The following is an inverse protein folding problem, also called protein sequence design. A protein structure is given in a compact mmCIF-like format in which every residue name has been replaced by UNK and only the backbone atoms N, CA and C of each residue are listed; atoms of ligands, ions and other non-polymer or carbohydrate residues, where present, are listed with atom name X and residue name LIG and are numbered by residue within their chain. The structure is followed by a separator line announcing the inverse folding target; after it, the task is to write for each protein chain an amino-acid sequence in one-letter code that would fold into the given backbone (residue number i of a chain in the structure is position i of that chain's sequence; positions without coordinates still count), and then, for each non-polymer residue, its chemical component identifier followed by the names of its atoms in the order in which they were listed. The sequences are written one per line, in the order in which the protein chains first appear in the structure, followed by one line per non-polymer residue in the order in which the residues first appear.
data_IF_154299102474
#
_entry.id   IF_154299102474
#
_cell.length_a   1.000
_cell.length_b   1.000
_cell.length_c   1.000
_cell.angle_alpha   90.00
_cell.angle_beta   90.00
_cell.angle_gamma   90.00
#
_symmetry.space_group_name_H-M   'P 1'
#
loop_
_entity.id
_entity.type
_entity.pdbx_description
1 polymer ?
#
# COMPACT_ATOMS: atom_id res chain seq x y z
N UNK A 1 22.71 51.09 -11.99
CA UNK A 1 22.66 50.06 -13.47
C UNK A 1 23.06 48.95 -13.03
N UNK A 2 22.04 48.63 -11.96
CA UNK A 2 23.05 46.60 -11.51
C UNK A 2 21.48 45.89 -11.44
N UNK A 3 21.40 45.52 -12.66
CA UNK A 3 20.31 44.22 -13.02
C UNK A 3 19.82 44.00 -13.98
N UNK A 4 20.84 42.79 -14.59
CA UNK A 4 19.96 41.90 -16.12
C UNK A 4 21.17 40.88 -16.29
N UNK A 5 21.50 40.07 -15.06
CA UNK A 5 22.71 39.30 -15.80
C UNK A 5 22.19 37.71 -14.85
N UNK A 6 20.84 37.66 -14.54
CA UNK A 6 20.02 36.49 -13.35
C UNK A 6 19.53 35.93 -14.49
N UNK A 7 19.41 35.90 -15.67
CA UNK A 7 17.88 35.36 -16.05
C UNK A 7 18.31 33.72 -17.21
N UNK A 8 19.65 34.19 -17.55
CA UNK A 8 20.33 33.24 -18.64
C UNK A 8 20.68 32.31 -18.01
N UNK A 9 21.27 32.10 -16.96
CA UNK A 9 21.55 31.05 -15.83
C UNK A 9 20.96 30.19 -15.50
N UNK A 10 19.32 30.54 -14.91
CA UNK A 10 18.61 30.01 -14.24
C UNK A 10 17.73 29.48 -15.70
N UNK A 11 17.18 29.85 -17.13
CA UNK A 11 16.29 29.08 -17.99
C UNK A 11 17.49 27.78 -18.67
N UNK A 12 18.68 27.72 -18.63
CA UNK A 12 19.74 26.60 -18.90
C UNK A 12 19.37 25.45 -17.65
N UNK A 13 19.38 26.02 -16.71
CA UNK A 13 19.24 24.93 -15.02
C UNK A 13 18.04 24.47 -15.34
N UNK A 14 16.88 25.13 -15.48
CA UNK A 14 15.79 24.73 -15.72
C UNK A 14 15.39 23.28 -16.98
N UNK A 15 15.42 23.87 -17.87
CA UNK A 15 16.21 22.97 -19.16
C UNK A 15 16.38 21.38 -18.73
N UNK A 16 17.38 21.90 -18.03
CA UNK A 16 18.51 20.85 -17.64
C UNK A 16 17.64 19.43 -16.91
N UNK A 17 17.11 20.41 -15.77
CA UNK A 17 16.43 19.48 -15.01
C UNK A 17 14.91 18.90 -15.53
N UNK A 18 14.07 19.48 -16.52
CA UNK A 18 12.91 19.26 -17.18
C UNK A 18 13.61 17.69 -17.66
N UNK A 19 15.38 17.76 -18.30
CA UNK A 19 15.34 16.84 -19.28
C UNK A 19 15.64 15.47 -18.40
N UNK A 20 16.10 15.89 -16.93
CA UNK A 20 16.80 14.88 -16.01
C UNK A 20 15.28 14.33 -15.49
N UNK A 21 14.16 14.74 -15.58
CA UNK A 21 12.47 14.33 -15.24
C UNK A 21 11.92 13.41 -16.30
N UNK A 22 12.64 13.98 -17.56
CA UNK A 22 12.19 13.01 -18.74
C UNK A 22 12.90 11.78 -18.88
N UNK A 23 14.23 11.79 -18.78
CA UNK A 23 14.76 10.24 -17.99
C UNK A 23 14.06 9.70 -17.23
N UNK A 24 14.02 10.46 -15.66
CA UNK A 24 13.80 9.65 -14.69
C UNK A 24 12.42 9.13 -15.43
N UNK A 25 11.42 9.61 -15.51
CA UNK A 25 10.19 8.89 -16.09
C UNK A 25 10.51 7.68 -17.06
N UNK A 26 11.17 7.52 -18.15
CA UNK A 26 11.52 7.18 -19.27
C UNK A 26 11.88 5.61 -18.41
N UNK A 27 12.96 5.75 -17.19
CA UNK A 27 13.49 4.54 -16.88
C UNK A 27 12.65 4.30 -15.54
N UNK A 28 12.09 4.84 -14.73
CA UNK A 28 10.85 4.44 -13.78
C UNK A 28 9.54 3.32 -14.76
N UNK A 29 9.38 4.00 -15.91
CA UNK A 29 8.15 2.99 -16.51
C UNK A 29 8.94 1.65 -17.30
N UNK A 30 10.29 1.78 -17.77
CA UNK A 30 10.79 0.75 -17.88
C UNK A 30 11.13 -0.41 -16.98
N UNK A 31 11.48 0.52 -15.79
CA UNK A 31 11.61 -0.76 -14.67
C UNK A 31 9.85 -1.22 -14.40
N UNK A 32 8.84 -0.01 -14.38
CA UNK A 32 7.49 -1.17 -14.02
C UNK A 32 7.30 -2.00 -15.00
N UNK A 33 7.27 -1.68 -15.99
CA UNK A 33 7.35 -2.74 -17.37
C UNK A 33 7.58 -3.75 -17.05
N UNK A 34 9.01 -4.01 -16.58
CA UNK A 34 9.96 -5.10 -16.53
C UNK A 34 9.74 -5.48 -15.08
N UNK A 35 8.92 -4.74 -14.35
CA UNK A 35 8.25 -5.40 -12.90
C UNK A 35 6.77 -6.39 -12.90
N UNK A 36 5.90 -5.57 -13.85
CA UNK A 36 4.50 -5.63 -13.49
C UNK A 36 4.31 -6.63 -15.11
N UNK A 37 5.10 -6.21 -16.07
CA UNK A 37 4.21 -6.83 -17.54
C UNK A 37 4.64 -8.18 -17.38
N UNK A 38 6.33 -7.97 -17.54
CA UNK A 38 7.06 -9.15 -18.04
C UNK A 38 7.56 -10.13 -16.79
N UNK A 39 6.52 -9.55 -15.74
CA UNK A 39 7.02 -10.92 -14.51
C UNK A 39 8.67 -11.00 -14.27
N UNK A 40 9.29 -10.18 -14.79
CA UNK A 40 10.55 -9.80 -14.42
C UNK A 40 11.65 -10.04 -13.16
N UNK A 41 10.75 -10.70 -11.83
CA UNK A 41 11.33 -11.18 -10.72
C UNK A 41 11.09 -13.21 -11.25
N UNK A 42 10.49 -13.46 -11.96
CA UNK A 42 10.39 -15.14 -12.43
C UNK A 42 11.39 -14.85 -13.41
N UNK A 43 12.20 -15.56 -13.49
CA UNK A 43 12.94 -16.27 -14.26
C UNK A 43 12.08 -17.16 -15.43
N UNK A 44 11.94 -17.39 -16.35
CA UNK A 44 11.12 -18.58 -17.46
C UNK A 44 12.04 -19.72 -16.76
N UNK A 45 11.65 -20.70 -16.09
CA UNK A 45 12.02 -22.00 -15.65
C UNK A 45 13.08 -21.66 -14.50
N UNK A 46 12.94 -20.78 -13.55
CA UNK A 46 13.74 -21.08 -12.37
C UNK A 46 12.42 -21.89 -11.42
N UNK A 47 12.77 -22.37 -10.79
CA UNK A 47 12.05 -22.75 -9.59
C UNK A 47 11.75 -21.61 -8.61
N UNK A 48 10.55 -21.29 -8.15
CA UNK A 48 10.25 -20.67 -7.18
C UNK A 48 10.84 -20.40 -5.80
N UNK A 49 12.01 -21.10 -5.60
CA UNK A 49 12.41 -21.12 -3.85
C UNK A 49 13.93 -21.48 -4.65
N UNK A 50 14.74 -21.18 -5.33
CA UNK A 50 16.24 -20.74 -5.68
C UNK A 50 16.28 -19.62 -4.59
N UNK A 51 17.57 -19.97 -3.49
CA UNK A 51 18.25 -19.07 -2.76
C UNK A 51 18.57 -17.91 -4.07
N UNK A 52 19.31 -18.28 -4.84
CA UNK A 52 19.63 -17.17 -5.71
C UNK A 52 18.46 -16.06 -6.46
N UNK A 53 17.43 -16.52 -6.52
CA UNK A 53 16.07 -15.65 -6.82
C UNK A 53 15.96 -14.65 -5.74
N UNK A 54 16.42 -15.17 -4.25
CA UNK A 54 15.98 -14.48 -3.24
C UNK A 54 17.13 -12.94 -2.97
N UNK A 55 18.14 -13.87 -3.25
CA UNK A 55 19.68 -12.74 -3.13
C UNK A 55 19.06 -11.69 -4.72
N UNK A 56 18.90 -12.35 -5.69
CA UNK A 56 18.77 -11.55 -6.61
C UNK A 56 17.11 -10.12 -6.35
N UNK A 57 16.47 -10.34 -5.67
CA UNK A 57 15.78 -9.46 -5.65
C UNK A 57 16.24 -8.99 -4.58
N UNK A 58 16.51 -8.96 -3.60
CA UNK A 58 17.04 -8.35 -2.44
C UNK A 58 18.33 -6.86 -2.91
N UNK A 59 18.99 -7.62 -4.01
CA UNK A 59 20.16 -7.06 -4.68
C UNK A 59 19.64 -5.92 -5.21
N UNK A 60 17.78 -6.19 -6.41
CA UNK A 60 17.28 -4.87 -7.18
C UNK A 60 17.01 -4.41 -5.92
N UNK A 61 16.05 -4.48 -4.92
CA UNK A 61 15.56 -3.38 -4.28
C UNK A 61 16.38 -2.43 -3.69
N UNK A 62 17.35 -2.67 -3.13
CA UNK A 62 18.87 -1.88 -2.87
C UNK A 62 19.21 -1.42 -3.85
N UNK A 63 19.49 -1.68 -5.07
CA UNK A 63 19.76 -0.38 -6.18
C UNK A 63 18.55 0.20 -6.66
N UNK A 64 17.44 -0.36 -6.22
CA UNK A 64 16.40 1.02 -6.71
C UNK A 64 16.45 1.97 -5.72
N UNK A 65 16.46 1.42 -4.07
CA UNK A 65 16.37 2.46 -3.59
C UNK A 65 18.04 3.28 -4.21
N UNK A 66 18.87 3.39 -4.36
CA UNK A 66 20.33 4.44 -4.03
C UNK A 66 19.64 4.96 -5.13
N UNK A 67 19.04 4.18 -6.56
CA UNK A 67 18.89 5.26 -7.88
C UNK A 67 17.72 6.24 -6.92
N UNK A 68 16.39 5.82 -6.33
CA UNK A 68 15.73 7.04 -5.65
C UNK A 68 16.40 7.61 -4.90
N UNK A 69 17.24 7.74 -3.52
CA UNK A 69 18.50 8.16 -3.06
C UNK A 69 19.17 9.52 -4.40
N UNK A 70 19.43 8.78 -4.97
CA UNK A 70 19.87 9.63 -6.65
C UNK A 70 19.33 10.86 -6.96
N UNK A 71 17.87 10.45 -7.27
CA UNK A 71 16.92 10.95 -7.80
C UNK A 71 16.68 12.17 -6.83
N UNK A 72 16.80 12.75 -5.47
CA UNK A 72 16.45 13.50 -4.53
C UNK A 72 16.70 15.16 -5.33
N UNK A 73 17.66 15.46 -5.59
CA UNK A 73 18.51 16.45 -6.30
C UNK A 73 17.13 17.03 -7.48
N UNK A 74 16.45 16.10 -7.92
CA UNK A 74 15.81 16.76 -9.11
C UNK A 74 14.40 17.45 -8.29
N UNK A 75 14.32 17.24 -7.11
CA UNK A 75 12.91 18.03 -6.47
C UNK A 75 13.59 19.04 -5.62
N UNK A 76 14.98 19.67 -5.69
CA UNK A 76 15.54 20.62 -4.96
C UNK A 76 15.04 21.60 -5.67
N UNK A 77 14.96 22.89 -5.21
CA UNK A 77 13.99 24.48 -5.48
C UNK A 77 13.00 23.96 -6.42
N UNK A 78 11.53 22.69 -6.41
CA UNK A 78 10.96 22.49 -7.28
C UNK A 78 10.05 23.86 -6.32
N UNK A 79 9.51 24.77 -6.85
CA UNK A 79 8.07 25.43 -6.94
C UNK A 79 6.82 24.77 -6.62
N UNK A 80 6.68 23.85 -5.96
CA UNK A 80 6.00 23.16 -6.22
C UNK A 80 4.84 23.39 -5.40
N UNK A 81 3.93 23.38 -5.42
CA UNK A 81 2.22 23.38 -4.71
C UNK A 81 2.55 22.78 -3.60
N UNK A 82 1.64 23.40 -2.43
CA UNK A 82 1.27 23.10 -1.30
C UNK A 82 1.59 20.99 -0.86
N UNK A 83 1.11 21.04 -1.84
CA UNK A 83 0.83 18.97 -2.03
C UNK A 83 1.12 18.55 -3.13
N UNK A 84 2.27 18.93 -3.68
CA UNK A 84 3.28 18.45 -4.80
C UNK A 84 3.87 16.91 -4.12
N UNK A 85 3.78 15.77 -5.16
CA UNK A 85 4.43 14.74 -4.90
C UNK A 85 5.86 14.90 -5.35
N UNK A 86 6.95 13.99 -4.93
CA UNK A 86 8.50 13.67 -5.51
C UNK A 86 8.09 13.26 -6.84
N UNK A 87 9.30 13.93 -7.41
CA UNK A 87 9.68 13.09 -8.59
C UNK A 87 10.61 11.90 -8.26
N UNK A 88 10.15 10.22 -8.20
CA UNK A 88 11.01 9.11 -7.92
C UNK A 88 9.94 8.53 -6.90
N UNK A 89 8.94 8.68 -5.97
CA UNK A 89 7.99 8.25 -5.21
C UNK A 89 8.18 6.71 -6.02
N UNK A 90 7.78 6.56 -7.30
CA UNK A 90 7.32 5.29 -7.62
C UNK A 90 8.83 4.14 -7.76
N UNK A 91 10.11 4.58 -7.83
CA UNK A 91 10.99 4.11 -7.20
C UNK A 91 10.94 3.47 -6.08
N UNK A 92 10.72 3.92 -4.69
CA UNK A 92 10.47 3.44 -3.50
C UNK A 92 9.03 2.76 -3.03
N UNK A 93 7.71 3.10 -4.12
CA UNK A 93 6.97 1.55 -4.33
C UNK A 93 7.72 0.95 -5.00
N UNK A 94 8.08 0.44 -5.73
CA UNK A 94 8.96 -0.53 -6.66
C UNK A 94 9.57 -1.41 -5.80
N UNK A 95 10.22 -0.85 -4.85
CA UNK A 95 11.14 -0.97 -3.84
C UNK A 95 10.08 -1.87 -2.44
N UNK A 96 9.24 -1.39 -2.16
CA UNK A 96 8.10 -1.95 -0.85
C UNK A 96 7.59 -3.30 -1.33
N UNK A 97 6.94 -3.09 -2.82
CA UNK A 97 6.62 -4.19 -3.51
C UNK A 97 7.13 -5.13 -3.84
N UNK A 98 8.91 -5.00 -3.94
CA UNK A 98 9.68 -6.05 -3.84
C UNK A 98 9.84 -6.54 -2.66
N UNK A 99 10.34 -6.27 -1.73
CA UNK A 99 10.25 -6.68 -0.60
C UNK A 99 9.30 -7.00 -0.02
N UNK A 100 7.60 -6.92 0.00
CA UNK A 100 6.63 -7.39 0.22
C UNK A 100 6.44 -8.73 -0.45
N UNK A 101 6.86 -9.15 -1.99
CA UNK A 101 6.94 -9.66 -2.50
C UNK A 101 7.41 -11.22 -2.15
N UNK A 102 8.63 -10.59 -1.90
CA UNK A 102 10.26 -11.77 -0.91
C UNK A 102 9.15 -12.05 0.55
N UNK A 103 8.83 -11.29 1.52
CA UNK A 103 8.46 -11.33 2.50
C UNK A 103 7.16 -12.69 2.02
N UNK A 104 6.13 -12.75 1.13
CA UNK A 104 5.40 -13.60 0.65
C UNK A 104 5.82 -14.94 0.50
N UNK A 105 6.44 -14.71 -0.12
CA UNK A 105 7.54 -15.78 -0.78
C UNK A 105 8.18 -16.93 0.53
N UNK A 106 8.70 -16.29 1.14
CA UNK A 106 9.18 -16.62 2.36
C UNK A 106 8.43 -17.46 3.40
N UNK A 107 7.18 -16.39 3.33
CA UNK A 107 6.13 -17.52 3.82
C UNK A 107 5.12 -18.85 3.31
N UNK A 108 5.02 -18.85 2.41
CA UNK A 108 4.90 -19.75 1.33
C UNK A 108 5.83 -21.14 1.65
N UNK A 109 7.17 -20.68 1.93
CA UNK A 109 8.33 -21.60 1.99
C UNK A 109 7.67 -22.14 2.84
N UNK A 110 7.66 -21.66 4.38
CA UNK A 110 7.46 -21.82 5.40
C UNK A 110 6.14 -22.94 5.48
N UNK A 111 5.17 -22.83 5.44
CA UNK A 111 3.83 -22.84 4.81
C UNK A 111 4.38 -24.47 4.40
N UNK A 112 4.67 -24.54 3.34
CA UNK A 112 5.00 -25.16 2.45
C UNK A 112 6.13 -26.54 3.55
N UNK A 113 7.11 -25.69 3.93
CA UNK A 113 7.92 -26.89 5.06
C UNK A 113 7.28 -27.64 6.06
N UNK A 114 5.56 -27.15 6.64
CA UNK A 114 4.94 -28.35 7.17
C UNK A 114 5.38 -27.56 9.07
N UNK A 115 5.27 -26.58 9.00
CA UNK A 115 5.13 -25.78 10.68
C UNK A 115 6.17 -26.58 11.34
N UNK A 116 7.11 -27.21 10.66
CA UNK A 116 8.51 -27.66 11.44
C UNK A 116 9.40 -26.29 11.53
N UNK A 117 9.69 -25.59 12.64
CA UNK A 117 10.49 -24.66 12.61
C UNK A 117 11.69 -25.33 12.48
N UNK A 118 12.52 -25.70 11.06
CA UNK A 118 13.77 -25.26 11.30
C UNK A 118 14.35 -23.98 11.35
N UNK A 119 15.01 -23.48 12.45
CA UNK A 119 16.22 -22.98 12.31
C UNK A 119 16.67 -23.19 11.08
N UNK A 120 16.46 -21.72 10.32
CA UNK A 120 17.41 -21.51 9.10
C UNK A 120 18.78 -21.63 9.75
N UNK A 121 19.64 -22.29 10.30
CA UNK A 121 20.81 -22.42 9.52
C UNK A 121 21.08 -23.53 9.13
N UNK A 122 21.48 -22.64 7.88
CA UNK A 122 21.86 -23.57 6.26
C UNK A 122 23.80 -23.76 6.84
N UNK A 123 24.10 -24.94 7.04
CA UNK A 123 25.54 -25.08 7.14
C UNK A 123 26.32 -24.79 6.14
N UNK A 124 27.70 -24.68 7.15
CA UNK A 124 29.05 -23.50 5.81
C UNK A 124 29.04 -24.03 4.85
N UNK A 125 28.85 -25.54 4.68
CA UNK A 125 29.53 -26.08 3.63
C UNK A 125 29.07 -26.01 2.06
N UNK A 126 27.94 -25.62 1.61
CA UNK A 126 27.28 -25.09 1.11
C UNK A 126 27.48 -23.39 -0.27
N UNK A 127 28.98 -23.19 0.87
CA UNK A 127 28.83 -21.69 0.68
C UNK A 127 30.43 -21.41 -0.48
N UNK A 128 31.05 -22.63 -0.63
CA UNK A 128 32.36 -22.73 -0.84
C UNK A 128 32.38 -23.22 -2.63
N UNK A 129 31.12 -23.50 -3.52
CA UNK A 129 31.68 -23.28 -4.44
C UNK A 129 30.83 -22.31 -5.64
N UNK A 130 31.06 -21.51 -5.43
CA UNK A 130 30.46 -20.07 -5.77
C UNK A 130 31.47 -18.49 -5.96
N UNK A 131 32.76 -19.13 -5.38
CA UNK A 131 33.84 -18.06 -5.75
C UNK A 131 34.90 -18.08 -6.96
N UNK A 132 34.22 -17.06 -7.99
CA UNK A 132 34.79 -16.94 -8.83
C UNK A 132 34.59 -15.59 -9.23
N UNK A 133 35.50 -14.49 -9.67
CA UNK A 133 36.78 -14.26 -9.06
C UNK A 133 37.45 -12.66 -8.86
N UNK A 134 37.62 -12.10 -8.06
CA UNK A 134 38.22 -10.80 -7.85
C UNK A 134 38.64 -10.39 -6.18
N UNK A 135 39.87 -10.23 -5.71
CA UNK A 135 39.63 -9.78 -4.14
C UNK A 135 39.91 -8.54 -4.07
N UNK A 136 39.20 -7.87 -3.64
CA UNK A 136 38.83 -6.82 -2.37
C UNK A 136 38.25 -5.86 -2.46
N UNK A 137 37.92 -5.90 -0.89
CA UNK A 137 36.46 -5.49 -0.34
C UNK A 137 35.13 -5.95 -0.29
N UNK A 138 35.03 -7.04 -0.47
CA UNK A 138 34.04 -8.15 -0.45
C UNK A 138 33.43 -8.68 0.79
N UNK A 139 34.35 -8.85 1.55
CA UNK A 139 34.21 -9.27 3.10
C UNK A 139 33.29 -9.48 4.19
N UNK A 140 33.11 -7.74 4.12
CA UNK A 140 32.00 -7.16 4.73
C UNK A 140 30.90 -6.96 3.54
N UNK A 141 30.67 -7.52 2.93
CA UNK A 141 29.00 -7.09 2.12
C UNK A 141 28.82 -8.83 2.25
N UNK A 142 29.53 -9.94 1.66
CA UNK A 142 29.62 -10.99 2.20
C UNK A 142 28.90 -11.52 3.85
N UNK A 143 29.02 -11.39 4.91
CA UNK A 143 28.82 -11.12 5.82
C UNK A 143 27.15 -10.62 6.44
N UNK A 144 27.16 -8.90 5.44
CA UNK A 144 25.69 -8.62 5.66
C UNK A 144 24.81 -9.36 4.75
N UNK A 145 25.70 -9.55 3.67
CA UNK A 145 24.64 -10.84 2.84
C UNK A 145 24.41 -11.79 3.60
N UNK A 146 24.52 -12.64 4.36
CA UNK A 146 24.73 -13.75 5.37
C UNK A 146 23.66 -13.35 6.14
N UNK A 147 23.33 -12.29 6.53
CA UNK A 147 22.45 -11.21 7.53
C UNK A 147 20.85 -10.97 7.00
N UNK A 148 21.04 -11.15 5.14
CA UNK A 148 19.96 -10.48 4.55
C UNK A 148 18.98 -12.08 4.13
N UNK A 149 20.16 -12.74 4.17
CA UNK A 149 19.14 -14.10 3.58
C UNK A 149 18.75 -15.18 4.67
N UNK A 150 18.84 -15.10 5.49
CA UNK A 150 18.02 -15.30 6.99
C UNK A 150 17.00 -13.92 7.45
N UNK A 151 16.61 -13.25 6.29
CA UNK A 151 15.61 -12.41 6.69
C UNK A 151 14.54 -13.36 6.86
N UNK A 152 13.75 -13.32 8.31
CA UNK A 152 12.34 -13.48 8.75
C UNK A 152 11.42 -12.79 8.11
N UNK A 153 10.15 -13.29 7.31
CA UNK A 153 9.24 -12.53 6.73
C UNK A 153 8.71 -11.03 6.88
N UNK A 154 8.74 -10.95 8.80
CA UNK A 154 8.74 -10.14 9.47
C UNK A 154 10.06 -8.71 8.88
N UNK A 155 11.40 -9.15 9.31
CA UNK A 155 12.23 -8.32 8.56
C UNK A 155 12.07 -7.29 7.42
N UNK A 156 11.87 -8.42 6.46
CA UNK A 156 11.55 -7.80 4.97
C UNK A 156 9.90 -6.61 5.21
N UNK A 157 9.19 -7.18 6.05
CA UNK A 157 7.73 -6.01 5.97
C UNK A 157 8.44 -4.23 6.79
N UNK A 158 9.07 -4.59 7.64
CA UNK A 158 10.29 -3.99 8.18
C UNK A 158 10.89 -2.68 7.52
N UNK A 159 11.66 -3.36 7.15
CA UNK A 159 12.56 -3.00 6.27
C UNK A 159 11.62 -2.28 4.81
N UNK A 160 10.55 -2.45 4.37
CA UNK A 160 9.82 -2.10 3.64
C UNK A 160 8.68 -0.77 4.19
N UNK A 161 8.61 -0.73 5.57
CA UNK A 161 7.93 0.01 6.42
C UNK A 161 8.88 1.20 6.42
N UNK A 162 10.03 1.15 6.92
CA UNK A 162 10.62 1.67 6.66
C UNK A 162 11.11 2.72 5.85
N UNK A 163 11.43 1.99 4.33
CA UNK A 163 11.83 2.75 3.40
C UNK A 163 9.99 3.73 3.08
N UNK A 164 9.27 3.48 3.35
CA UNK A 164 8.30 4.00 3.14
C UNK A 164 7.90 4.97 3.93
N UNK A 165 7.99 4.84 5.70
CA UNK A 165 8.61 6.00 6.39
C UNK A 165 9.09 7.14 5.72
N UNK A 166 10.42 6.61 5.68
CA UNK A 166 11.24 7.74 4.97
C UNK A 166 11.14 8.52 3.75
N UNK A 167 10.61 7.94 3.05
CA UNK A 167 9.98 8.15 1.64
C UNK A 167 8.40 9.67 1.95
N UNK A 168 7.79 8.91 2.62
CA UNK A 168 6.88 10.04 3.13
C UNK A 168 7.24 11.46 4.16
N UNK A 169 8.38 11.02 5.16
CA UNK A 169 8.93 12.27 5.39
C UNK A 169 9.25 13.03 4.46
N UNK A 170 9.61 12.89 3.30
CA UNK A 170 10.29 14.11 2.04
C UNK A 170 8.56 14.26 1.12
N UNK A 171 7.75 13.57 1.19
CA UNK A 171 6.76 13.54 0.06
C UNK A 171 5.24 13.18 0.84
N UNK A 172 5.16 13.99 2.05
CA UNK A 172 3.77 13.89 2.92
C UNK A 172 2.51 13.86 2.22
N UNK A 173 2.15 14.26 1.50
CA UNK A 173 1.08 14.01 0.45
C UNK A 173 0.90 12.82 -0.45
N UNK A 174 1.89 11.85 -0.89
CA UNK A 174 1.88 10.59 -1.34
C UNK A 174 0.67 9.63 -0.78
N UNK A 175 -0.43 9.18 -1.33
CA UNK A 175 -1.75 8.76 -0.77
C UNK A 175 -1.48 7.56 -1.31
N UNK A 176 -0.43 6.88 -2.18
CA UNK A 176 -0.05 5.50 -2.98
C UNK A 176 0.78 5.03 -1.51
N UNK A 177 1.58 5.65 -0.79
CA UNK A 177 2.78 5.39 0.18
C UNK A 177 1.98 5.06 1.09
N UNK A 178 1.37 6.15 1.53
CA UNK A 178 0.34 5.88 2.71
C UNK A 178 -0.35 4.70 2.44
N UNK A 179 -1.40 4.47 1.25
CA UNK A 179 -2.34 3.18 1.52
C UNK A 179 -1.17 1.82 1.46
N UNK A 180 0.11 2.09 0.69
CA UNK A 180 0.59 0.98 1.18
C UNK A 180 1.06 0.53 2.47
N UNK A 181 1.59 1.48 3.10
CA UNK A 181 2.10 1.42 4.33
C UNK A 181 0.65 1.13 5.31
N UNK A 182 -0.13 1.50 5.41
CA UNK A 182 -1.29 1.21 6.25
C UNK A 182 -1.09 -0.66 5.73
N UNK A 183 -1.23 -0.71 4.67
CA UNK A 183 -1.20 -2.37 4.54
C UNK A 183 0.23 -3.12 4.98
N UNK A 184 1.08 -2.68 4.97
CA UNK A 184 2.28 -3.01 5.43
C UNK A 184 2.00 -3.07 7.04
N UNK A 185 1.41 -2.08 7.68
CA UNK A 185 1.04 -2.37 9.34
C UNK A 185 0.23 -3.00 9.64
N UNK A 186 -0.72 -3.38 8.58
CA UNK A 186 -2.03 -4.10 9.09
C UNK A 186 -1.52 -5.59 8.92
N UNK A 187 -0.38 -6.01 8.12
CA UNK A 187 0.10 -7.35 7.92
C UNK A 187 1.14 -7.34 9.30
N UNK A 188 1.82 -6.41 10.20
CA UNK A 188 2.68 -6.12 10.58
C UNK A 188 1.22 -6.39 12.23
N UNK A 189 0.49 -6.66 12.23
CA UNK A 189 -0.46 -6.47 13.40
C UNK A 189 0.30 -4.81 14.25
N UNK A 190 0.60 -3.85 13.19
CA UNK A 190 0.91 -2.36 14.09
C UNK A 190 -0.31 -1.70 14.46
N UNK A 191 -1.94 -1.61 14.26
CA UNK A 191 -2.79 -1.27 13.99
C UNK A 191 -2.86 0.35 14.05
N UNK A 192 -1.97 1.06 15.57
CA UNK A 192 -2.50 2.30 15.57
C UNK A 192 -2.17 3.27 14.75
N UNK A 193 -0.71 3.47 14.34
CA UNK A 193 0.07 4.00 13.15
C UNK A 193 -0.78 3.82 11.61
N UNK A 194 -1.30 3.08 11.66
CA UNK A 194 -2.26 2.90 10.32
C UNK A 194 -3.57 3.82 10.51
N UNK A 195 -4.11 3.70 11.71
CA UNK A 195 -5.18 4.77 11.64
C UNK A 195 -5.40 6.13 11.54
N UNK A 196 -3.78 6.35 12.10
CA UNK A 196 -3.20 7.85 12.34
C UNK A 196 -3.00 8.33 10.50
N UNK A 197 -2.70 7.30 9.85
CA UNK A 197 -2.58 7.54 8.46
C UNK A 197 -3.50 7.48 7.57
N UNK A 198 -4.78 6.54 8.12
CA UNK A 198 -5.97 6.81 7.53
C UNK A 198 -6.76 7.88 7.93
N UNK A 199 -6.25 8.67 9.01
CA UNK A 199 -7.33 10.02 9.30
C UNK A 199 -6.78 10.87 8.42
N UNK A 200 -5.09 10.56 8.06
CA UNK A 200 -4.89 11.97 7.28
C UNK A 200 -5.19 12.09 6.39
N UNK A 201 -5.91 10.64 5.50
CA UNK A 201 -6.24 10.56 4.16
C UNK A 201 -7.53 11.08 3.80
N UNK A 202 -8.06 11.64 5.21
CA UNK A 202 -9.67 12.40 5.40
C UNK A 202 -10.51 11.92 3.98
N UNK A 203 -10.64 10.27 4.29
CA UNK A 203 -11.65 9.47 3.53
C UNK A 203 -12.51 9.85 3.34
N UNK A 204 -13.62 10.41 2.91
CA UNK A 204 -14.86 11.18 2.78
C UNK A 204 -15.87 10.24 1.23
N UNK A 205 -17.00 10.31 2.14
CA UNK A 205 -18.27 9.99 0.94
C UNK A 205 -17.76 8.23 0.14
N UNK A 206 -18.32 8.21 -1.10
CA UNK A 206 -17.88 7.11 -1.61
C UNK A 206 -16.22 6.64 -1.34
N UNK A 207 -15.35 6.70 -1.06
CA UNK A 207 -13.74 6.29 -0.43
C UNK A 207 -14.23 5.56 0.91
N UNK A 208 -15.48 6.45 1.81
CA UNK A 208 -15.90 5.45 2.94
C UNK A 208 -15.87 3.77 2.52
N UNK A 209 -17.24 3.86 1.34
CA UNK A 209 -17.33 2.66 0.99
C UNK A 209 -15.98 1.59 0.45
N UNK A 210 -14.91 2.56 -0.43
CA UNK A 210 -14.18 2.12 -1.37
C UNK A 210 -13.04 1.43 -0.75
N UNK A 211 -12.40 2.16 0.63
CA UNK A 211 -11.18 1.88 0.94
C UNK A 211 -11.58 1.64 2.86
N UNK A 212 -12.61 1.52 3.22
CA UNK A 212 -12.83 0.95 4.79
C UNK A 212 -12.34 -0.18 4.77
N UNK A 213 -12.52 -0.79 3.72
CA UNK A 213 -11.54 -2.00 3.90
C UNK A 213 -10.41 -2.47 4.51
N UNK A 214 -9.45 -1.73 4.56
CA UNK A 214 -8.17 -1.47 4.65
C UNK A 214 -7.55 -1.83 6.52
N UNK A 215 -8.58 -1.04 7.02
CA UNK A 215 -8.74 -1.07 8.24
C UNK A 215 -9.60 -2.16 9.14
N UNK A 216 -11.03 -2.25 8.52
CA UNK A 216 -12.12 -2.56 8.52
C UNK A 216 -11.61 -4.40 9.93
N UNK A 217 -11.10 -5.03 8.68
CA UNK A 217 -11.13 -6.54 9.47
C UNK A 217 -9.87 -6.70 10.29
N UNK A 218 -9.34 -5.83 10.34
CA UNK A 218 -7.99 -5.55 11.50
C UNK A 218 -8.21 -5.01 13.20
N UNK A 219 -9.74 -3.73 12.95
CA UNK A 219 -10.33 -3.17 13.87
C UNK A 219 -10.69 -4.46 14.82
N UNK A 220 -11.49 -5.25 14.80
CA UNK A 220 -12.16 -5.91 15.65
C UNK A 220 -11.31 -6.98 16.07
N UNK A 221 -10.13 -7.46 15.65
CA UNK A 221 -9.22 -8.32 16.11
C UNK A 221 -8.23 -7.35 17.14
N UNK A 222 -7.95 -6.24 16.98
CA UNK A 222 -6.95 -5.10 17.37
C UNK A 222 -7.60 -4.59 18.88
N UNK A 223 -8.76 -4.92 19.26
CA UNK A 223 -9.53 -4.02 20.23
C UNK A 223 -10.23 -2.90 19.96
N UNK A 224 -9.89 -2.10 18.51
CA UNK A 224 -10.31 -0.70 18.80
C UNK A 224 -11.96 -0.90 18.50
N UNK A 225 -12.60 -1.45 19.54
CA UNK A 225 -13.84 -1.40 19.19
C UNK A 225 -14.99 0.18 18.76
N UNK A 226 -14.10 1.09 19.35
CA UNK A 226 -15.27 2.55 19.44
C UNK A 226 -14.59 2.76 17.98
N UNK A 227 -13.73 2.95 17.67
CA UNK A 227 -13.21 3.62 16.38
C UNK A 227 -14.16 2.55 15.53
N UNK A 228 -14.06 1.50 15.25
CA UNK A 228 -14.70 0.45 14.89
C UNK A 228 -16.30 0.70 14.52
N UNK A 229 -16.53 1.17 15.67
CA UNK A 229 -18.38 1.58 15.36
C UNK A 229 -18.41 2.69 14.87
N UNK A 230 -17.57 4.14 14.84
CA UNK A 230 -17.84 4.95 14.46
C UNK A 230 -17.41 4.86 13.20
N UNK A 231 -16.45 4.09 12.33
CA UNK A 231 -16.23 4.08 10.91
C UNK A 231 -17.71 3.11 10.03
N UNK A 232 -18.33 2.18 11.27
CA UNK A 232 -19.26 1.88 10.70
C UNK A 232 -20.49 2.44 10.40
N UNK A 233 -20.84 3.33 11.37
CA UNK A 233 -21.94 4.39 11.61
C UNK A 233 -21.68 5.07 10.67
N UNK A 234 -20.22 5.69 10.24
CA UNK A 234 -20.30 6.64 8.93
C UNK A 234 -20.53 5.97 7.74
N UNK A 235 -20.26 4.71 7.45
CA UNK A 235 -20.88 3.59 6.25
C UNK A 235 -21.98 3.36 6.04
N UNK A 236 -22.57 3.25 6.83
CA UNK A 236 -24.23 2.98 7.01
C UNK A 236 -24.73 4.31 6.48
N UNK A 237 -24.97 5.70 7.39
CA UNK A 237 -24.91 6.47 7.35
C UNK A 237 -24.73 7.27 5.71
N UNK A 238 -23.50 7.02 5.40
CA UNK A 238 -23.38 7.28 3.79
C UNK A 238 -24.00 5.97 2.90
N UNK A 239 -24.53 5.11 2.80
CA UNK A 239 -24.99 4.69 1.94
C UNK A 239 -26.83 4.68 1.98
N UNK A 240 -27.26 5.36 3.36
CA UNK A 240 -28.81 5.58 3.88
C UNK A 240 -28.34 6.96 2.93
N UNK A 241 -27.87 8.13 3.06
CA UNK A 241 -27.48 9.22 2.35
C UNK A 241 -27.31 8.80 1.21
N UNK A 242 -26.62 8.30 0.34
CA UNK A 242 -26.57 7.81 -1.29
C UNK A 242 -27.50 7.49 -1.71
N UNK A 243 -28.58 6.76 -0.95
CA UNK A 243 -29.64 6.08 -1.74
C UNK A 243 -30.78 7.52 -1.74
N UNK A 244 -30.77 8.06 -0.86
CA UNK A 244 -31.86 9.31 -0.79
C UNK A 244 -31.70 10.60 -2.20
N UNK A 245 -29.73 10.42 -2.11
CA UNK A 245 -29.07 11.75 -2.62
C UNK A 245 -29.66 10.84 -4.39
N UNK A 246 -29.71 9.96 -4.52
CA UNK A 246 -29.45 9.08 -5.99
C UNK A 246 -31.33 9.16 -6.39
N UNK A 247 -32.54 8.99 -5.85
CA UNK A 247 -33.25 9.29 -5.46
C UNK A 247 -34.17 10.46 -6.04
N UNK A 248 -33.60 11.62 -5.15
CA UNK A 248 -33.50 13.03 -5.70
C UNK A 248 -33.25 12.99 -6.95
N UNK A 249 -31.76 12.58 -7.42
CA UNK A 249 -31.06 12.91 -9.08
C UNK A 249 -32.12 12.01 -10.22
N UNK A 250 -32.46 11.06 -9.81
CA UNK A 250 -33.38 10.14 -10.62
C UNK A 250 -34.58 10.84 -10.83
N UNK A 251 -35.15 11.53 -9.88
CA UNK A 251 -36.54 12.12 -10.43
C UNK A 251 -36.03 13.82 -11.50
N UNK A 252 -34.90 14.03 -10.87
CA UNK A 252 -34.09 15.37 -11.90
C UNK A 252 -34.09 15.00 -13.16
N UNK A 253 -33.22 13.92 -12.90
CA UNK A 253 -33.25 13.39 -14.65
C UNK A 253 -34.43 13.12 -15.51
N UNK A 254 -35.05 13.02 -14.45
CA UNK A 254 -36.71 12.47 -15.39
C UNK A 254 -37.30 13.36 -15.91
N UNK A 255 -37.23 14.27 -15.09
CA UNK A 255 -38.11 15.88 -15.32
C UNK A 255 -37.33 16.10 -16.86
N UNK A 256 -35.65 16.40 -16.55
CA UNK A 256 -34.87 17.27 -18.01
C UNK A 256 -35.23 16.30 -19.03
N UNK A 257 -35.73 14.97 -18.85
CA UNK A 257 -35.84 14.13 -20.23
C UNK A 257 -34.78 13.18 -20.42
N UNK A 258 -33.43 13.43 -19.53
CA UNK A 258 -32.25 12.35 -19.75
C UNK A 258 -32.49 11.16 -18.97
N UNK A 259 -33.28 10.20 -19.80
CA UNK A 259 -33.89 8.82 -19.30
C UNK A 259 -32.45 7.73 -19.17
N UNK A 260 -31.72 8.40 -20.03
CA UNK A 260 -30.17 7.52 -20.15
C UNK A 260 -29.31 7.58 -18.49
N UNK A 261 -29.44 8.48 -18.23
CA UNK A 261 -28.91 8.60 -16.27
C UNK A 261 -29.68 8.11 -15.54
N UNK A 262 -31.08 8.33 -16.20
CA UNK A 262 -31.98 7.57 -15.10
C UNK A 262 -31.74 6.07 -15.10
N UNK A 263 -31.49 5.65 -15.93
CA UNK A 263 -31.32 4.06 -16.12
C UNK A 263 -30.38 3.44 -15.26
N UNK A 264 -28.66 4.41 -15.59
CA UNK A 264 -27.44 4.68 -14.75
C UNK A 264 -27.50 4.33 -13.16
N UNK A 265 -28.68 5.71 -13.05
CA UNK A 265 -28.84 5.77 -11.29
C UNK A 265 -29.38 4.75 -10.64
N UNK A 266 -30.25 4.20 -11.26
CA UNK A 266 -31.00 2.99 -11.04
C UNK A 266 -30.23 2.04 -10.83
N UNK A 267 -29.46 1.74 -12.14
CA UNK A 267 -28.33 0.40 -11.89
C UNK A 267 -27.21 0.66 -11.22
N UNK A 268 -26.87 1.66 -10.79
CA UNK A 268 -25.62 2.02 -9.69
C UNK A 268 -26.36 1.74 -8.28
N UNK A 269 -27.69 2.16 -7.88
CA UNK A 269 -27.91 2.22 -6.53
C UNK A 269 -28.61 0.93 -6.29
N UNK A 270 -29.15 0.06 -7.19
CA UNK A 270 -29.58 -1.19 -7.17
C UNK A 270 -28.69 -2.21 -7.31
N UNK A 271 -27.64 -2.01 -8.07
CA UNK A 271 -26.05 -3.00 -8.25
C UNK A 271 -24.82 -2.89 -7.20
N UNK A 272 -24.70 -1.88 -7.28
CA UNK A 272 -23.84 -1.24 -6.70
C UNK A 272 -23.91 -0.84 -4.93
N UNK A 273 -24.76 0.24 -4.82
CA UNK A 273 -25.08 0.79 -3.44
C UNK A 273 -25.36 -0.21 -2.39
N UNK A 274 -26.67 -0.81 -3.11
CA UNK A 274 -27.47 -1.57 -2.43
C UNK A 274 -27.11 -3.06 -1.50
N UNK A 275 -25.79 -2.85 -2.57
CA UNK A 275 -25.10 -4.17 -2.37
C UNK A 275 -23.58 -4.69 -2.15
N UNK A 276 -23.69 -3.43 -1.80
CA UNK A 276 -22.08 -3.41 -1.05
C UNK A 276 -21.56 -4.00 -0.07
N UNK A 277 -20.78 -4.63 -0.72
CA UNK A 277 -19.91 -5.81 0.78
C UNK A 277 -19.49 -5.18 1.99
N UNK A 278 -18.97 -4.11 1.82
CA UNK A 278 -18.49 -3.43 2.59
C UNK A 278 -19.70 -2.75 3.88
N UNK A 279 -20.92 -2.80 3.13
CA UNK A 279 -22.05 -2.26 4.06
C UNK A 279 -22.57 -3.62 4.23
N UNK A 280 -22.41 -4.61 3.94
CA UNK A 280 -23.08 -5.63 4.82
C UNK A 280 -22.06 -6.26 6.16
N UNK A 281 -20.73 -5.90 5.75
CA UNK A 281 -19.77 -6.39 6.44
C UNK A 281 -20.03 -5.18 7.87
N UNK A 282 -20.23 -4.04 7.36
CA UNK A 282 -20.26 -3.04 8.51
C UNK A 282 -21.88 -2.85 9.34
N UNK A 283 -22.60 -3.65 8.52
CA UNK A 283 -23.77 -3.96 9.89
C UNK A 283 -23.74 -5.20 10.31
N UNK A 284 -23.01 -5.93 10.11
CA UNK A 284 -22.69 -7.11 10.55
C UNK A 284 -21.86 -6.91 11.81
N UNK A 285 -20.80 -6.28 11.74
CA UNK A 285 -19.61 -5.86 12.83
C UNK A 285 -20.61 -5.31 13.78
N UNK A 286 -21.30 -4.33 13.02
CA UNK A 286 -22.19 -3.28 13.82
C UNK A 286 -23.08 -4.20 15.24
N UNK A 287 -24.08 -5.14 14.72
CA UNK A 287 -24.71 -6.05 15.25
C UNK A 287 -23.98 -6.92 16.38
N UNK A 288 -22.83 -7.11 16.36
CA UNK A 288 -21.88 -7.58 16.35
C UNK A 288 -21.21 -7.08 18.02
N UNK A 289 -20.59 -5.67 17.50
CA UNK A 289 -20.43 -4.56 18.81
C UNK A 289 -21.47 -4.54 19.61
N UNK A 290 -22.94 -3.92 19.35
CA UNK A 290 -23.92 -3.69 19.69
C UNK A 290 -24.09 -5.12 21.16
N UNK A 291 -24.36 -6.52 20.48
CA UNK A 291 -24.17 -7.50 21.16
C UNK A 291 -23.29 -7.82 22.32
N UNK A 292 -21.66 -7.53 21.55
CA UNK A 292 -20.94 -7.90 22.83
C UNK A 292 -20.29 -6.38 23.81
N UNK A 293 -20.72 -5.44 23.33
CA UNK A 293 -20.75 -4.36 24.36
C UNK A 293 -22.19 -3.76 25.33
N UNK A 294 -23.17 -3.81 24.44
CA UNK A 294 -24.52 -2.97 25.25
C UNK A 294 -25.11 -4.36 25.95
N UNK A 295 -25.26 -5.99 25.29
CA UNK A 295 -25.83 -6.93 25.97
C UNK A 295 -25.42 -7.62 26.69
N UNK A 296 -26.01 -7.38 27.93
CA UNK A 296 -25.71 -8.23 29.10
C UNK A 296 -26.70 -9.67 29.85
N UNK A 297 -27.53 -9.77 28.67
CA UNK A 297 -28.43 -10.84 28.73
C UNK A 297 -28.31 -11.25 27.41
N UNK A 298 -28.64 -12.67 27.46
CA UNK A 298 -29.06 -13.64 26.21
C UNK A 298 -30.73 -13.50 25.80
N UNK A 299 -31.42 -13.10 27.03
CA UNK A 299 -32.86 -12.67 26.06
C UNK A 299 -33.16 -11.20 25.58
N UNK A 300 -32.03 -10.26 25.85
CA UNK A 300 -32.16 -9.08 25.17
C UNK A 300 -31.41 -9.15 24.07
N UNK A 301 -30.85 -9.85 24.07
CA UNK A 301 -29.49 -10.08 22.40
C UNK A 301 -30.40 -10.74 21.80
N UNK A 302 -31.50 -12.29 22.27
CA UNK A 302 -32.16 -12.52 20.82
C UNK A 302 -33.50 -11.17 20.91
N UNK A 303 -34.11 -10.66 21.41
CA UNK A 303 -34.79 -9.92 21.02
C UNK A 303 -33.98 -8.75 20.09
N UNK A 304 -33.00 -7.78 20.01
CA UNK A 304 -32.37 -7.24 19.03
C UNK A 304 -32.03 -8.40 17.75
N UNK A 305 -31.65 -9.16 18.02
CA UNK A 305 -31.45 -10.37 16.86
C UNK A 305 -32.33 -10.48 15.81
N UNK A 306 -34.00 -10.65 16.46
CA UNK A 306 -34.86 -10.35 15.69
C UNK A 306 -35.92 -9.05 15.22
N UNK A 307 -35.28 -8.14 15.71
CA UNK A 307 -35.82 -6.82 15.22
C UNK A 307 -34.96 -5.86 14.57
N UNK A 308 -33.70 -7.02 13.74
CA UNK A 308 -32.90 -6.38 12.93
C UNK A 308 -32.92 -7.75 11.77
N UNK A 309 -33.70 -8.48 11.82
CA UNK A 309 -33.98 -9.94 10.78
C UNK A 309 -35.00 -9.16 9.92
#
# INVERSE_FOLDING_TARGET
QEGSGGGEGEQGANERRKAAIDRLRRHICARQLRYLVLGGLEPEGATSSSPTTFLRLAREARSIMKEYQATLYVNEGAQGGQREVQQGDELVLLVAHTLLEMARRAEAEEEAAGGQKQKFGLAPDLLEGLAVDSPCSEEAAGEMVRSSVAASPWTLRAEAAVALEYALSLSPYNYQMKLLLIQVYRAMGAFEPGLVLHNQLEIKSIQLDSLSFLLFPGMMRCGFFNEASQLCKGIIQFHRKCALDCADFLKDASHVGNYVKAIELVEFQRGKVSRSLQLAEAKATMSSLTLAISMHSTREALAYLQEQA
#
